data_IF_363366456669
#
_entry.id   IF_363366456669
#
_cell.length_a   1.000
_cell.length_b   1.000
_cell.length_c   1.000
_cell.angle_alpha   90.00
_cell.angle_beta   90.00
_cell.angle_gamma   90.00
#
_symmetry.space_group_name_H-M   'P 1'
#
loop_
_entity.id
_entity.type
_entity.pdbx_description
1 polymer ?
#
# COMPACT_ATOMS: atom_id res chain seq x y z
N UNK A 1 35.70 3.93 -6.40
CA UNK A 1 35.14 2.97 -5.32
C UNK A 1 36.32 1.80 -5.07
N UNK A 2 36.52 1.32 -3.20
CA UNK A 2 37.76 0.39 -3.35
C UNK A 2 37.11 -0.82 -3.42
N UNK A 3 37.97 -2.11 -3.73
CA UNK A 3 37.14 -3.24 -2.99
C UNK A 3 36.46 -3.16 -1.99
N UNK A 4 35.53 -4.06 -1.89
CA UNK A 4 35.07 -4.62 -0.23
C UNK A 4 34.55 -3.02 0.19
N UNK A 5 34.31 -1.96 -0.68
CA UNK A 5 33.39 -0.64 0.15
C UNK A 5 32.53 -1.20 0.11
N UNK A 6 31.67 -0.79 1.44
CA UNK A 6 30.23 -0.91 1.48
C UNK A 6 29.19 0.07 0.75
N UNK A 7 28.51 -0.62 -0.33
CA UNK A 7 27.19 0.51 -0.96
C UNK A 7 26.12 0.58 -0.50
N UNK A 8 25.63 -0.64 0.39
CA UNK A 8 24.32 -0.41 1.02
C UNK A 8 24.37 -1.34 1.98
N UNK A 9 23.39 -1.25 3.28
CA UNK A 9 22.81 -2.43 4.10
C UNK A 9 21.69 -2.66 3.98
N UNK A 10 21.68 -3.87 4.57
CA UNK A 10 20.13 -4.73 4.35
C UNK A 10 19.27 -3.44 5.54
N UNK A 11 18.35 -3.19 4.76
CA UNK A 11 17.04 -2.35 5.20
C UNK A 11 17.11 -0.96 4.66
N UNK A 12 18.09 -0.72 4.18
CA UNK A 12 18.67 0.48 3.49
C UNK A 12 17.82 0.82 2.13
N UNK A 13 16.75 2.26 2.46
CA UNK A 13 15.94 2.40 1.01
C UNK A 13 16.79 2.58 -0.08
N UNK A 14 16.67 1.83 -1.39
CA UNK A 14 16.89 2.33 -2.48
C UNK A 14 17.69 3.76 -3.36
N UNK A 15 18.60 3.89 -2.83
CA UNK A 15 18.59 5.57 -3.25
C UNK A 15 19.04 5.95 -4.79
N UNK A 16 18.94 6.70 -5.77
CA UNK A 16 19.85 7.04 -7.20
C UNK A 16 20.81 6.90 -7.11
N UNK A 17 22.09 7.12 -5.58
CA UNK A 17 23.33 7.24 -5.38
C UNK A 17 23.24 5.83 -5.66
N UNK A 18 23.12 4.80 -4.95
CA UNK A 18 23.40 3.64 -4.40
C UNK A 18 23.12 2.66 -5.55
N UNK A 19 22.22 3.05 -6.30
CA UNK A 19 22.02 2.32 -7.34
C UNK A 19 22.94 2.60 -8.97
N UNK A 20 23.46 3.71 -8.83
CA UNK A 20 24.60 4.30 -9.64
C UNK A 20 25.86 3.89 -8.77
N UNK A 21 26.16 3.91 -8.03
CA UNK A 21 27.06 3.25 -7.37
C UNK A 21 27.74 1.59 -7.52
N UNK A 22 26.16 0.63 -7.46
CA UNK A 22 26.01 -0.62 -7.85
C UNK A 22 26.25 -0.81 -9.33
N UNK A 23 25.50 -0.30 -9.97
CA UNK A 23 25.74 -0.48 -11.40
C UNK A 23 27.43 0.03 -11.70
N UNK A 24 28.12 0.90 -11.07
CA UNK A 24 29.27 1.48 -11.80
C UNK A 24 30.18 0.47 -10.92
N UNK A 25 29.88 -0.07 -9.86
CA UNK A 25 30.82 -1.42 -9.90
C UNK A 25 30.57 -3.19 -10.31
N UNK A 26 29.69 -2.57 -11.39
CA UNK A 26 29.38 -4.07 -12.05
C UNK A 26 27.88 -5.09 -11.98
N UNK A 27 27.93 -4.37 -10.54
CA UNK A 27 26.40 -5.36 -9.97
C UNK A 27 25.20 -4.85 -10.71
N UNK A 28 24.32 -5.89 -11.23
CA UNK A 28 23.36 -5.67 -12.13
C UNK A 28 22.11 -5.90 -11.48
N UNK A 29 22.01 -6.73 -10.78
CA UNK A 29 20.71 -7.17 -9.62
C UNK A 29 21.07 -7.24 -8.25
N UNK A 30 19.92 -6.42 -7.18
CA UNK A 30 19.92 -5.97 -5.72
C UNK A 30 18.63 -7.34 -5.55
N UNK A 31 18.96 -8.20 -4.67
CA UNK A 31 18.01 -8.80 -3.63
C UNK A 31 17.44 -7.10 -2.86
N UNK A 32 15.77 -7.39 -2.43
CA UNK A 32 14.95 -6.79 -2.35
C UNK A 32 13.98 -7.15 -1.22
N UNK A 33 13.27 -6.71 -0.19
CA UNK A 33 12.13 -7.39 0.19
C UNK A 33 11.00 -7.27 -0.94
N UNK A 34 9.62 -7.79 -1.28
CA UNK A 34 8.80 -7.50 -1.30
C UNK A 34 8.15 -6.64 -1.33
N UNK A 35 7.51 -6.14 -2.12
CA UNK A 35 6.97 -4.54 -1.73
C UNK A 35 5.77 -4.82 -1.15
N UNK A 36 5.03 -4.19 -0.16
CA UNK A 36 3.89 -4.66 0.71
C UNK A 36 2.76 -4.82 -0.10
N UNK A 37 1.72 -5.39 0.17
CA UNK A 37 0.73 -5.43 -0.08
C UNK A 37 -0.36 -5.22 0.72
N UNK A 38 -1.26 -4.14 0.90
CA UNK A 38 -2.57 -3.89 1.28
C UNK A 38 -3.81 -4.08 0.45
N UNK A 39 -4.83 -4.57 1.15
CA UNK A 39 -6.07 -4.60 0.88
C UNK A 39 -6.77 -3.57 1.82
N UNK A 40 -7.62 -2.55 1.20
CA UNK A 40 -8.43 -1.66 1.63
C UNK A 40 -10.40 -1.91 1.47
N UNK A 41 -11.13 -2.21 3.05
CA UNK A 41 -12.43 -2.24 2.53
C UNK A 41 -12.98 -1.14 4.05
N UNK A 42 -14.42 -1.07 3.78
CA UNK A 42 -14.81 -0.47 5.00
C UNK A 42 -16.45 -0.91 5.24
N UNK A 43 -16.35 -1.17 6.52
CA UNK A 43 -17.69 -1.48 6.63
C UNK A 43 -18.33 -0.18 7.97
N UNK A 44 -19.88 -0.46 8.14
CA UNK A 44 -20.95 0.17 8.37
C UNK A 44 -21.96 0.63 7.15
N UNK A 45 -22.92 0.58 8.03
CA UNK A 45 -24.15 0.41 6.89
C UNK A 45 -24.45 1.79 6.45
N UNK A 46 -24.20 2.67 7.28
CA UNK A 46 -24.21 4.02 6.62
C UNK A 46 -23.53 4.63 5.68
N UNK A 47 -22.12 3.92 5.37
CA UNK A 47 -21.13 4.16 4.40
C UNK A 47 -21.99 4.48 2.94
N UNK A 48 -21.76 5.42 1.96
CA UNK A 48 -22.40 5.51 0.64
C UNK A 48 -21.06 5.70 -0.02
N UNK A 49 -21.06 5.47 -1.35
CA UNK A 49 -19.92 5.98 -2.60
C UNK A 49 -20.27 7.28 -2.82
N UNK A 50 -19.46 8.06 -3.11
CA UNK A 50 -19.45 9.66 -3.19
C UNK A 50 -20.23 9.69 -4.90
N UNK A 51 -20.34 8.82 -5.41
CA UNK A 51 -21.46 8.69 -6.66
C UNK A 51 -22.78 8.88 -5.82
N UNK A 52 -23.53 8.53 -4.72
CA UNK A 52 -24.66 8.17 -4.59
C UNK A 52 -25.27 9.30 -3.92
N UNK A 53 -26.64 9.54 -3.54
CA UNK A 53 -27.06 10.60 -3.35
C UNK A 53 -27.28 10.35 -1.94
N UNK A 54 -26.52 11.65 -0.85
CA UNK A 54 -26.84 11.59 0.65
C UNK A 54 -28.77 11.24 0.83
N UNK A 55 -28.63 10.01 1.88
CA UNK A 55 -30.03 9.94 2.38
C UNK A 55 -29.85 10.06 4.07
N UNK A 56 -30.90 10.68 4.55
CA UNK A 56 -30.83 10.49 6.19
C UNK A 56 -29.89 9.67 6.63
N UNK A 57 -28.80 9.91 7.92
CA UNK A 57 -28.40 8.85 8.36
C UNK A 57 -27.19 8.00 7.60
N UNK A 58 -27.20 8.38 6.35
CA UNK A 58 -26.09 7.76 5.11
C UNK A 58 -24.41 8.78 5.50
N UNK A 59 -23.64 8.22 5.40
CA UNK A 59 -22.35 9.33 5.23
C UNK A 59 -21.30 8.86 4.67
N UNK A 60 -20.59 9.78 3.58
CA UNK A 60 -19.47 9.20 2.55
C UNK A 60 -18.61 8.65 3.37
N UNK A 61 -18.16 7.55 2.29
CA UNK A 61 -16.94 6.89 2.64
C UNK A 61 -15.46 7.41 2.69
N UNK A 62 -14.89 8.32 3.17
CA UNK A 62 -13.59 9.42 3.52
C UNK A 62 -12.62 8.81 3.44
N UNK A 63 -12.64 6.96 4.53
CA UNK A 63 -11.32 6.70 4.89
C UNK A 63 -10.54 5.96 3.62
N UNK A 64 -11.80 4.94 3.16
CA UNK A 64 -11.10 4.21 1.99
C UNK A 64 -10.10 4.66 0.64
N UNK A 65 -10.55 5.90 0.52
CA UNK A 65 -10.04 6.61 -0.38
C UNK A 65 -8.44 7.39 -0.01
N UNK A 66 -8.42 7.86 1.36
CA UNK A 66 -7.81 8.65 1.98
C UNK A 66 -6.74 7.29 2.33
N UNK A 67 -6.98 6.47 2.83
CA UNK A 67 -5.97 4.92 3.08
C UNK A 67 -5.58 4.96 1.78
N UNK A 68 -5.82 4.54 0.62
CA UNK A 68 -5.40 3.73 -0.40
C UNK A 68 -4.37 5.28 -1.12
N UNK A 69 -5.05 5.94 -0.88
CA UNK A 69 -4.08 7.55 -1.80
C UNK A 69 -2.95 7.08 -0.87
N UNK A 70 -2.58 7.25 0.41
CA UNK A 70 -1.82 7.32 1.59
C UNK A 70 -0.68 6.40 0.86
N UNK A 71 -1.55 4.94 1.26
CA UNK A 71 -0.36 3.62 0.58
C UNK A 71 0.34 4.01 -0.90
N UNK A 72 -0.51 4.05 -1.88
CA UNK A 72 -0.04 4.17 -3.03
C UNK A 72 1.05 5.81 -3.30
N UNK A 73 1.38 6.43 -2.06
CA UNK A 73 2.11 7.65 -1.77
C UNK A 73 3.54 6.87 -1.44
N UNK A 74 3.23 6.05 -1.08
CA UNK A 74 4.35 5.29 0.25
C UNK A 74 5.14 4.45 -0.85
N UNK A 75 3.99 4.14 -2.15
CA UNK A 75 4.64 3.15 -3.54
C UNK A 75 4.35 1.77 -2.78
N UNK A 76 3.54 1.28 -2.08
CA UNK A 76 2.90 0.10 -1.73
C UNK A 76 1.65 -0.28 -2.72
N UNK A 77 1.77 -1.69 -3.01
CA UNK A 77 0.46 -1.58 -3.60
C UNK A 77 -0.99 -2.24 -2.96
N UNK A 78 -1.90 -1.32 -3.25
CA UNK A 78 -2.98 -1.45 -2.83
C UNK A 78 -4.30 -1.82 -3.45
N UNK A 79 -4.73 -2.65 -2.85
CA UNK A 79 -6.08 -3.16 -3.68
C UNK A 79 -7.37 -2.84 -2.61
N UNK A 80 -8.35 -2.31 -3.52
CA UNK A 80 -9.57 -1.91 -2.86
C UNK A 80 -10.51 -2.94 -3.53
N UNK A 81 -11.06 -3.51 -1.92
CA UNK A 81 -11.80 -4.34 -1.68
C UNK A 81 -13.36 -4.05 -1.62
N UNK A 82 -13.61 -2.71 -1.72
CA UNK A 82 -15.03 -2.59 -1.38
C UNK A 82 -15.66 -2.06 -0.09
N UNK A 83 -16.66 -2.13 0.27
CA UNK A 83 -17.91 -1.39 0.86
C UNK A 83 -18.31 -3.51 1.45
N UNK A 84 -18.30 -3.45 2.96
CA UNK A 84 -18.46 -4.77 3.31
C UNK A 84 -19.83 -4.67 4.36
N UNK A 85 -20.69 -5.58 4.63
CA UNK A 85 -21.96 -5.33 5.50
C UNK A 85 -21.15 -5.32 6.70
N UNK A 86 -22.16 -4.60 7.71
CA UNK A 86 -21.26 -4.65 8.58
C UNK A 86 -21.94 -6.03 10.18
N UNK A 87 -21.62 -7.16 9.25
CA UNK A 87 -22.22 -8.06 9.58
C UNK A 87 -20.39 -9.12 9.98
N UNK A 88 -20.31 -9.71 11.39
CA UNK A 88 -19.15 -10.56 11.54
C UNK A 88 -18.57 -12.26 10.54
N UNK A 89 -19.75 -12.40 10.05
CA UNK A 89 -19.75 -13.64 9.44
C UNK A 89 -19.29 -13.01 8.10
N UNK A 90 -19.87 -11.94 7.35
CA UNK A 90 -19.16 -11.44 5.99
C UNK A 90 -18.14 -10.82 6.31
N UNK A 91 -17.76 -10.40 7.67
CA UNK A 91 -16.27 -9.68 7.65
C UNK A 91 -15.24 -10.79 7.66
N UNK A 92 -15.27 -11.81 8.40
CA UNK A 92 -14.71 -12.91 8.62
C UNK A 92 -14.12 -13.74 7.09
N UNK A 93 -15.14 -13.82 6.28
CA UNK A 93 -15.02 -14.39 4.87
C UNK A 93 -14.39 -13.25 4.59
N UNK A 94 -14.17 -12.46 4.30
CA UNK A 94 -13.51 -11.56 3.54
C UNK A 94 -12.32 -11.19 4.02
N UNK A 95 -11.70 -11.88 5.06
CA UNK A 95 -10.07 -11.35 5.74
C UNK A 95 -9.55 -12.74 5.41
N UNK A 96 -10.16 -13.97 5.16
CA UNK A 96 -9.58 -14.98 5.11
C UNK A 96 -9.30 -15.62 3.59
#
# INVERSE_FOLDING_TARGET
>A
MQTGQLIASKGDRLTTFMAASSISAGIKEAKVYKRLSVGVFSTGDELIDFQQNLNAGSVFDVNSPMLTSLFSKWGVQVTELGKVPDNLETLRNKLE
#
